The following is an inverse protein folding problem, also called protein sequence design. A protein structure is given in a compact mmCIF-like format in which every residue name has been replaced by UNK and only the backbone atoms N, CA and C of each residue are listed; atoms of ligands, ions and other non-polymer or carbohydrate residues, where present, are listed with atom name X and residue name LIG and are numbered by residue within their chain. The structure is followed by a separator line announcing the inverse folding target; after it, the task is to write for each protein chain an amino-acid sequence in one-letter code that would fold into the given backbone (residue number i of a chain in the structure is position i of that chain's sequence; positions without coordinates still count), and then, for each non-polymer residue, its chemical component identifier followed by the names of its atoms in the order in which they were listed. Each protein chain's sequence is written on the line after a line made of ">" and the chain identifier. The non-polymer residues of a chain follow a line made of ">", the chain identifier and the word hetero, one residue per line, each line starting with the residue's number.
data_IF_871411377688
#
_entry.id   IF_871411377688
#
_cell.length_a   1.000
_cell.length_b   1.000
_cell.length_c   1.000
_cell.angle_alpha   90.00
_cell.angle_beta   90.00
_cell.angle_gamma   90.00
#
_symmetry.space_group_name_H-M   'P 1'
#
loop_
_entity.id
_entity.type
_entity.pdbx_description
1 polymer ?
#
# COMPACT_ATOMS: atom_id res chain seq x y z
N UNK A 1 -11.53 18.25 27.55
CA UNK A 1 -11.89 18.51 26.32
C UNK A 1 -11.69 17.11 25.73
N UNK A 2 -12.46 16.76 24.77
CA UNK A 2 -12.46 15.54 24.29
C UNK A 2 -11.27 15.14 23.44
N UNK A 3 -10.87 13.97 23.25
CA UNK A 3 -9.73 13.48 22.48
C UNK A 3 -9.93 13.10 20.79
N UNK A 4 -10.06 13.93 20.32
CA UNK A 4 -10.13 13.37 18.93
C UNK A 4 -8.73 12.77 17.73
N UNK A 5 -9.36 11.17 17.31
CA UNK A 5 -8.58 10.16 16.88
C UNK A 5 -8.80 10.38 15.15
N UNK A 6 -8.07 10.75 14.66
CA UNK A 6 -7.79 10.16 13.36
C UNK A 6 -7.06 8.57 12.93
N UNK A 7 -7.56 7.54 12.17
CA UNK A 7 -7.23 6.74 12.07
C UNK A 7 -7.28 6.66 10.57
N UNK A 8 -5.84 6.41 10.37
CA UNK A 8 -5.20 6.59 9.17
C UNK A 8 -4.83 5.03 8.39
N UNK A 9 -5.09 4.44 7.43
CA UNK A 9 -4.59 2.75 6.89
C UNK A 9 -3.61 2.98 5.48
N UNK A 10 -2.79 2.93 5.72
CA UNK A 10 -1.73 2.90 4.28
C UNK A 10 -1.55 1.55 3.77
N UNK A 11 -1.75 0.92 2.63
CA UNK A 11 -2.01 0.22 1.98
C UNK A 11 -1.43 -0.13 0.95
N UNK A 12 -0.21 -0.37 1.10
CA UNK A 12 1.21 -0.79 0.15
C UNK A 12 1.54 -1.71 -0.84
N UNK A 13 0.97 -3.18 -0.54
CA UNK A 13 0.65 -5.00 -0.70
C UNK A 13 -0.39 -5.11 -1.52
N UNK A 14 -0.13 -5.94 -2.79
CA UNK A 14 -0.90 -6.60 -3.50
C UNK A 14 -1.62 -7.61 -1.88
N UNK A 15 -1.20 -8.01 -1.26
CA UNK A 15 -1.54 -9.12 -0.39
C UNK A 15 -2.44 -8.09 0.97
N UNK A 16 -1.75 -7.20 1.29
CA UNK A 16 -2.12 -6.09 2.30
C UNK A 16 -3.42 -5.90 1.46
N UNK A 17 -3.87 -5.51 -0.07
CA UNK A 17 -5.21 -5.13 -0.40
C UNK A 17 -6.14 -5.81 0.00
N UNK A 18 -5.95 -7.48 -0.97
CA UNK A 18 -6.56 -8.45 -0.75
C UNK A 18 -6.92 -9.35 0.25
N UNK A 19 -6.10 -9.22 1.45
CA UNK A 19 -5.76 -10.21 2.42
C UNK A 19 -6.09 -9.44 3.60
N UNK A 20 -5.47 -8.02 4.11
CA UNK A 20 -5.44 -7.41 5.16
C UNK A 20 -6.88 -6.58 5.27
N UNK A 21 -6.98 -5.70 4.54
CA UNK A 21 -7.96 -4.67 4.30
C UNK A 21 -9.23 -5.04 4.34
N UNK A 22 -9.62 -6.28 3.72
CA UNK A 22 -11.08 -7.56 4.35
C UNK A 22 -11.15 -7.24 5.79
N UNK A 23 -10.30 -8.07 6.61
CA UNK A 23 -10.19 -8.03 8.10
C UNK A 23 -9.98 -7.01 8.82
N UNK A 24 -9.10 -5.71 8.22
CA UNK A 24 -9.22 -4.43 9.22
C UNK A 24 -10.97 -3.90 8.68
N UNK A 25 -11.43 -3.60 7.54
CA UNK A 25 -12.53 -3.40 7.64
C UNK A 25 -13.70 -3.83 8.64
N UNK A 26 -13.86 -5.61 8.53
CA UNK A 26 -14.83 -5.95 9.37
C UNK A 26 -13.92 -5.52 11.04
N UNK A 27 -13.08 -5.27 11.34
CA UNK A 27 -12.83 -4.93 12.92
C UNK A 27 -12.90 -3.58 13.29
N UNK A 28 -12.65 -2.82 12.01
CA UNK A 28 -13.08 -1.05 12.14
C UNK A 28 -14.51 -0.88 12.49
N UNK A 29 -15.64 -1.95 11.43
CA UNK A 29 -16.81 -1.88 12.10
C UNK A 29 -17.63 -2.31 12.80
N UNK A 30 -17.02 -3.33 13.41
CA UNK A 30 -17.24 -4.20 14.47
C UNK A 30 -17.12 -3.00 15.79
N UNK A 31 -16.24 -2.05 15.79
CA UNK A 31 -15.90 -1.25 16.64
C UNK A 31 -16.59 0.07 16.40
N UNK A 32 -17.15 0.24 15.29
CA UNK A 32 -17.59 1.39 14.99
C UNK A 32 -16.39 2.63 14.60
N UNK A 33 -15.48 2.29 14.44
CA UNK A 33 -14.38 3.64 14.32
C UNK A 33 -14.22 3.91 12.68
N UNK A 34 -14.44 4.95 12.49
CA UNK A 34 -14.11 5.54 11.28
C UNK A 34 -12.37 5.41 10.94
N UNK A 35 -12.23 5.37 9.62
CA UNK A 35 -10.85 5.20 9.17
C UNK A 35 -10.61 5.65 7.86
N UNK A 36 -9.57 6.45 7.17
CA UNK A 36 -9.56 6.68 6.24
C UNK A 36 -8.07 5.67 5.55
N UNK A 37 -8.66 4.58 4.54
CA UNK A 37 -7.69 4.28 3.78
C UNK A 37 -7.10 4.30 2.63
N UNK A 38 -5.65 4.60 2.14
CA UNK A 38 -4.92 4.97 1.68
C UNK A 38 -3.90 3.94 0.68
N UNK A 39 -4.52 3.98 -0.59
CA UNK A 39 -4.31 2.59 -1.55
C UNK A 39 -3.18 3.39 -2.33
N UNK A 40 -2.18 2.24 -1.98
CA UNK A 40 -1.15 2.69 -3.51
C UNK A 40 -1.23 1.61 -4.92
N UNK A 41 -1.48 2.43 -5.94
CA UNK A 41 -2.45 1.83 -6.99
C UNK A 41 -1.81 0.82 -8.34
N UNK A 42 0.15 1.32 -7.83
CA UNK A 42 0.46 0.63 -8.97
C UNK A 42 1.04 -0.34 -8.79
N UNK A 43 1.91 -1.33 -9.58
CA UNK A 43 2.99 -2.55 -9.44
C UNK A 43 3.75 -2.38 -8.04
N UNK A 44 3.17 -3.58 -7.57
CA UNK A 44 3.45 -4.54 -6.04
C UNK A 44 4.90 -4.53 -6.11
N UNK A 45 6.13 -3.64 -5.89
CA UNK A 45 7.41 -3.98 -6.27
C UNK A 45 8.31 -4.33 -4.79
N UNK A 46 7.40 -4.96 -4.03
CA UNK A 46 8.15 -4.83 -2.57
C UNK A 46 8.94 -5.80 -2.68
N UNK A 47 9.28 -7.05 -3.56
CA UNK A 47 10.63 -7.94 -3.08
C UNK A 47 11.88 -6.50 -3.72
N UNK A 48 11.59 -5.72 -4.37
CA UNK A 48 13.03 -4.77 -4.68
C UNK A 48 13.27 -4.32 -3.87
N UNK A 49 12.61 -4.06 -2.59
CA UNK A 49 13.24 -3.87 -1.03
C UNK A 49 13.84 -4.24 -0.46
N UNK A 50 13.67 -5.40 -1.11
CA UNK A 50 15.06 -6.08 -0.45
C UNK A 50 16.42 -6.13 -0.24
N UNK A 51 16.78 -5.05 -1.26
CA UNK A 51 17.95 -4.83 -1.09
C UNK A 51 18.39 -3.79 0.39
N UNK A 52 17.26 -3.01 0.72
CA UNK A 52 17.25 -2.51 2.17
C UNK A 52 17.85 -3.75 2.90
N UNK A 53 18.37 -4.35 3.03
CA UNK A 53 18.89 -5.91 3.98
C UNK A 53 20.25 -5.34 4.30
N UNK A 54 20.64 -5.06 3.24
CA UNK A 54 22.17 -4.36 2.82
C UNK A 54 22.25 -2.80 3.78
N UNK A 55 21.03 -2.39 3.97
CA UNK A 55 21.31 -0.56 4.83
C UNK A 55 21.53 -1.10 6.17
N UNK A 56 22.67 -0.72 7.45
CA UNK A 56 23.12 -0.28 8.51
C UNK A 56 21.62 -0.81 8.94
N UNK A 57 21.60 -1.76 10.05
CA UNK A 57 20.40 -0.96 11.14
C UNK A 57 19.12 -1.80 10.53
N UNK A 58 19.20 -2.59 9.38
CA UNK A 58 17.80 -2.58 8.78
C UNK A 58 17.57 -4.42 9.92
N UNK A 59 18.69 -5.43 9.71
CA UNK A 59 18.54 -6.62 10.47
C UNK A 59 18.08 -6.60 12.26
N UNK A 60 18.42 -5.03 12.62
CA UNK A 60 17.92 -5.26 14.29
C UNK A 60 16.82 -4.86 14.33
N UNK A 61 15.78 -4.21 13.16
CA UNK A 61 14.64 -3.82 12.89
C UNK A 61 13.82 -5.14 12.18
N UNK A 62 14.22 -6.16 11.59
CA UNK A 62 13.49 -7.53 10.94
C UNK A 62 13.99 -8.47 11.92
N UNK A 63 14.77 -8.85 13.06
CA UNK A 63 15.03 -9.31 13.71
C UNK A 63 13.62 -9.81 14.57
N UNK A 64 12.74 -8.20 14.65
CA UNK A 64 11.92 -8.08 16.18
C UNK A 64 10.36 -8.64 15.24
N UNK A 65 10.44 -8.69 13.79
CA UNK A 65 9.22 -8.79 13.34
C UNK A 65 9.34 -9.95 12.07
N UNK A 66 8.69 -11.14 12.07
CA UNK A 66 9.02 -12.00 10.94
C UNK A 66 8.39 -11.73 9.69
N UNK A 67 9.35 -10.85 8.93
CA UNK A 67 8.81 -10.28 7.51
C UNK A 67 8.47 -10.85 6.76
N UNK A 68 8.67 -12.52 6.77
CA UNK A 68 8.19 -13.64 5.84
C UNK A 68 6.57 -13.61 6.20
N UNK A 69 5.99 -13.61 7.32
CA UNK A 69 4.73 -13.92 8.49
C UNK A 69 3.67 -12.80 7.93
N UNK A 70 4.71 -11.45 7.90
CA UNK A 70 3.64 -10.52 7.46
C UNK A 70 3.42 -10.66 6.28
N UNK A 71 4.27 -10.21 5.19
CA UNK A 71 4.59 -10.10 4.04
C UNK A 71 4.24 -11.58 2.74
N UNK A 72 4.40 -12.37 3.16
CA UNK A 72 4.66 -13.96 2.63
C UNK A 72 5.49 -13.91 1.81
N UNK A 73 6.16 -15.11 1.29
CA UNK A 73 7.29 -15.45 0.59
C UNK A 73 7.07 -14.48 -0.84
N UNK A 74 5.66 -14.81 -1.48
CA UNK A 74 5.67 -14.22 -2.84
C UNK A 74 5.51 -12.71 -3.14
N UNK A 75 4.68 -12.24 -1.81
CA UNK A 75 5.13 -10.33 -1.94
C UNK A 75 6.57 -9.89 -1.88
N UNK A 76 7.32 -10.80 -0.93
CA UNK A 76 9.16 -10.37 -1.14
C UNK A 76 9.93 -10.73 -2.42
N UNK A 77 8.82 -11.64 -3.32
CA UNK A 77 9.59 -12.09 -4.44
C UNK A 77 9.29 -11.25 -5.87
N UNK A 78 7.78 -10.38 -5.15
CA UNK A 78 7.53 -9.18 -6.47
C UNK A 78 8.25 -8.10 -6.85
N UNK A 79 7.77 -8.16 -8.18
CA UNK A 79 9.33 -7.28 -9.18
C UNK A 79 10.72 -7.56 -9.14
N UNK A 80 10.82 -8.69 -8.67
CA UNK A 80 12.76 -9.49 -8.99
C UNK A 80 11.94 -10.91 -9.66
N UNK A 81 11.84 -11.93 -8.57
CA UNK A 81 11.93 -13.39 -9.11
C UNK A 81 10.81 -13.65 -10.08
N UNK A 82 9.49 -12.73 -9.60
CA UNK A 82 8.22 -12.83 -9.65
C UNK A 82 8.07 -11.46 -10.30
N UNK A 83 6.90 -11.55 -11.70
CA UNK A 83 6.76 -10.07 -12.05
C UNK A 83 5.55 -9.21 -10.98
N UNK A 84 5.47 -8.35 -11.24
CA UNK A 84 4.79 -7.36 -9.89
C UNK A 84 3.53 -7.18 -10.37
N UNK A 85 2.39 -7.53 -9.80
CA UNK A 85 1.23 -7.87 -9.60
C UNK A 85 1.19 -5.68 -9.66
N UNK A 86 -0.12 -5.73 -10.71
CA UNK A 86 -0.46 -4.52 -10.32
C UNK A 86 -1.72 -4.35 -9.63
N UNK A 87 -1.72 -3.68 -8.15
CA UNK A 87 -2.43 -3.64 -6.81
C UNK A 87 -3.66 -3.14 -7.33
N UNK A 88 -3.93 -1.57 -7.96
CA UNK A 88 -5.06 -1.34 -8.29
C UNK A 88 -5.98 -1.85 -9.81
N UNK A 89 -5.68 -2.63 -10.42
CA UNK A 89 -6.32 -3.49 -11.19
C UNK A 89 -6.45 -4.91 -10.52
N UNK A 90 -6.00 -5.26 -9.58
CA UNK A 90 -6.55 -6.69 -9.18
C UNK A 90 -7.10 -6.36 -8.08
N UNK A 91 -7.04 -5.25 -7.46
CA UNK A 91 -8.13 -5.28 -6.02
C UNK A 91 -8.82 -4.11 -6.16
N UNK A 92 -9.16 -3.70 -7.51
CA UNK A 92 -10.20 -2.75 -7.69
C UNK A 92 -11.68 -2.96 -6.68
N UNK A 93 -11.99 -4.22 -7.20
CA UNK A 93 -14.06 -4.77 -6.38
C UNK A 93 -13.21 -4.22 -4.56
N UNK A 94 -12.04 -5.20 -3.78
CA UNK A 94 -12.03 -4.91 -2.54
C UNK A 94 -11.63 -3.17 -2.34
N UNK A 95 -11.09 -2.76 -2.76
CA UNK A 95 -10.94 -1.45 -2.85
C UNK A 95 -12.44 -0.86 -2.93
N UNK A 96 -13.31 -0.71 -3.65
CA UNK A 96 -14.59 -0.32 -3.60
C UNK A 96 -15.20 -0.31 -2.85
N UNK A 97 -15.16 -2.22 -2.65
CA UNK A 97 -16.07 -2.22 -1.33
C UNK A 97 -15.70 -1.59 0.20
N UNK A 98 -14.69 -1.21 0.35
CA UNK A 98 -13.95 -0.34 1.51
C UNK A 98 -14.94 0.84 1.02
N UNK A 99 -14.76 1.57 0.37
CA UNK A 99 -15.75 2.87 -0.01
C UNK A 99 -16.91 2.44 0.01
N UNK A 100 -17.75 1.48 -0.36
CA UNK A 100 -19.50 1.22 -0.12
C UNK A 100 -19.44 0.72 1.45
N UNK A 101 -18.68 0.41 2.08
CA UNK A 101 -18.70 0.20 3.83
C UNK A 101 -18.72 1.34 4.70
N UNK A 102 -18.24 2.23 3.69
CA UNK A 102 -18.94 3.44 4.13
C UNK A 102 -17.44 4.34 4.89
N UNK A 103 -16.35 4.13 4.41
CA UNK A 103 -14.87 4.49 4.78
C UNK A 103 -14.53 4.92 3.79
N UNK A 104 -13.70 6.63 4.04
CA UNK A 104 -13.20 7.09 3.50
C UNK A 104 -11.57 6.66 2.50
N UNK A 105 -11.71 6.66 1.00
CA UNK A 105 -10.42 6.04 0.61
C UNK A 105 -9.67 7.14 -0.26
N UNK A 106 -8.45 6.85 -0.49
CA UNK A 106 -7.62 7.78 -1.28
C UNK A 106 -6.08 7.15 -1.74
N UNK A 107 -5.35 8.28 -1.96
CA UNK A 107 -4.12 7.69 -2.77
C UNK A 107 -3.36 8.11 -2.06
N UNK A 108 -2.48 6.78 -1.71
CA UNK A 108 -1.33 6.61 -0.95
C UNK A 108 -0.13 7.01 -1.84
N UNK A 109 -0.12 6.06 -2.77
CA UNK A 109 1.09 6.25 -4.36
C UNK A 109 0.68 5.39 -5.39
N UNK A 110 1.62 5.69 -5.95
CA UNK A 110 1.32 5.02 -7.36
C UNK A 110 2.22 4.11 -7.20
N UNK A 111 3.79 4.20 -7.33
CA UNK A 111 4.39 3.14 -6.92
C UNK A 111 5.20 3.41 -5.73
N UNK A 112 4.76 2.48 -4.54
CA UNK A 112 5.55 2.62 -3.71
C UNK A 112 6.95 2.72 -3.02
N UNK A 113 7.24 1.63 -3.65
CA UNK A 113 8.95 1.16 -3.77
C UNK A 113 9.91 2.53 -4.47
N UNK A 114 8.75 2.92 -5.63
CA UNK A 114 9.66 4.49 -5.94
C UNK A 114 9.85 5.67 -5.18
N UNK A 115 8.82 6.04 -4.76
CA UNK A 115 8.27 7.04 -3.90
C UNK A 115 8.97 6.58 -2.79
N UNK A 116 9.05 5.60 -1.90
CA UNK A 116 9.89 5.48 -0.65
C UNK A 116 11.53 5.51 -0.45
N UNK A 117 12.10 5.00 -2.03
CA UNK A 117 13.49 4.83 -2.03
C UNK A 117 13.96 6.00 -3.44
N UNK A 118 13.60 6.36 -4.28
CA UNK A 118 13.74 7.35 -4.96
C UNK A 118 13.34 8.63 -4.86
N UNK A 119 12.12 9.08 -4.67
CA UNK A 119 11.70 10.37 -4.38
C UNK A 119 12.90 11.43 -4.61
N UNK A 120 13.67 11.50 -3.45
CA UNK A 120 14.69 12.52 -3.73
C UNK A 120 15.83 12.52 -5.12
N UNK A 121 15.94 11.67 -5.59
CA UNK A 121 16.80 11.96 -6.96
C UNK A 121 15.37 11.39 -7.82
N UNK A 122 13.92 11.72 -7.83
CA UNK A 122 13.62 12.00 -9.52
C UNK A 122 13.29 13.39 -9.59
N UNK A 123 13.43 13.36 -11.13
CA UNK A 123 13.11 14.76 -11.43
C UNK A 123 11.73 15.11 -11.03
N UNK A 124 11.04 16.27 -11.02
CA UNK A 124 9.81 17.00 -10.80
C UNK A 124 8.64 16.19 -12.24
N UNK A 125 9.19 15.93 -13.40
CA UNK A 125 8.47 15.50 -14.57
C UNK A 125 8.17 13.88 -14.12
N UNK A 126 9.30 13.06 -13.43
CA UNK A 126 9.12 11.90 -13.38
C UNK A 126 8.11 12.10 -11.90
N UNK A 127 7.85 13.06 -10.40
CA UNK A 127 7.13 13.29 -9.19
C UNK A 127 6.02 13.36 -10.09
N UNK A 128 5.66 14.23 -11.45
CA UNK A 128 4.27 14.32 -11.92
C UNK A 128 3.82 13.19 -12.79
N UNK A 129 4.55 12.34 -12.85
CA UNK A 129 3.78 11.02 -13.98
C UNK A 129 3.35 10.15 -12.31
N UNK A 130 4.21 9.87 -11.85
CA UNK A 130 3.77 9.45 -10.74
C UNK A 130 2.05 9.88 -9.95
N UNK A 131 2.26 11.09 -9.77
CA UNK A 131 1.25 11.66 -9.43
C UNK A 131 -0.18 11.60 -10.60
N UNK A 132 0.08 11.57 -11.80
CA UNK A 132 -1.07 11.20 -12.80
C UNK A 132 -1.81 10.18 -12.97
N UNK A 133 0.06 9.06 -13.12
CA UNK A 133 -0.64 7.51 -13.09
C UNK A 133 -1.39 6.88 -11.73
N UNK A 134 -1.39 7.88 -10.94
CA UNK A 134 -2.27 7.20 -9.10
C UNK A 134 -3.63 8.17 -9.46
N UNK A 135 -3.47 9.64 -10.00
CA UNK A 135 -5.10 9.84 -10.20
C UNK A 135 -5.51 8.74 -11.08
N UNK A 136 -4.95 8.89 -12.41
CA UNK A 136 -5.76 8.09 -13.46
C UNK A 136 -6.28 6.81 -12.97
N UNK A 137 -5.25 5.69 -12.00
CA UNK A 137 -5.93 4.73 -11.66
C UNK A 137 -6.85 4.76 -10.78
N UNK A 138 -6.71 5.66 -9.73
CA UNK A 138 -8.00 6.07 -8.49
C UNK A 138 -9.24 6.14 -9.35
N UNK A 139 -9.44 7.23 -10.29
CA UNK A 139 -10.41 7.28 -10.96
C UNK A 139 -11.14 6.45 -11.34
N UNK A 140 -10.24 5.37 -12.60
CA UNK A 140 -10.82 4.19 -13.13
C UNK A 140 -11.27 3.27 -11.73
N UNK A 141 -11.45 3.35 -10.74
CA UNK A 141 -11.57 2.01 -9.66
C UNK A 141 -13.02 2.80 -8.99
N UNK A 142 -12.96 4.13 -8.70
CA UNK A 142 -13.05 4.74 -8.16
C UNK A 142 -14.77 5.54 -8.97
N UNK A 143 -14.59 5.73 -10.44
CA UNK A 143 -15.33 6.87 -11.01
C UNK A 143 -15.05 8.60 -11.25
#
# INVERSE_FOLDING_TARGET
>A
MPIRLALKVDVDTDRGTRVGVPNMVADLQAVKAPACFLFSLGPDQTGRAITRVFRPGFFQKVSRTSVVQIYGVRTLLNGTLLPAPHIGRRNSAVMRAVRDAGFEVGIHCYNHYRWQDYLQRMSLEEVRAEFVAARAEFLRIFG
#
